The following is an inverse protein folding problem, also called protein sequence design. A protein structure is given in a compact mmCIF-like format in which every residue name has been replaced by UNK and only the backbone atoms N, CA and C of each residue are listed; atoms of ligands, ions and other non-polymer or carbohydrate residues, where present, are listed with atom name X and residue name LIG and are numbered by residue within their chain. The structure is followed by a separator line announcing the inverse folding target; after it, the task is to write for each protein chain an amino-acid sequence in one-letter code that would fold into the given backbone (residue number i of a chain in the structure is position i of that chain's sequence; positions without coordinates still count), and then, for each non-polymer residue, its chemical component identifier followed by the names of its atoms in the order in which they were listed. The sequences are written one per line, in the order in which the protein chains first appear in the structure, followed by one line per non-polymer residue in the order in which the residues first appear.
data_IF_591547290355
#
_entry.id   IF_591547290355
#
_cell.length_a   1.000
_cell.length_b   1.000
_cell.length_c   1.000
_cell.angle_alpha   90.00
_cell.angle_beta   90.00
_cell.angle_gamma   90.00
#
_symmetry.space_group_name_H-M   'P 1'
#
loop_
_entity.id
_entity.type
_entity.pdbx_description
1 polymer ?
#
# COMPACT_ATOMS: atom_id res chain seq x y z
N UNK A 1 -11.24 13.55 -0.92
CA UNK A 1 -12.37 14.42 -1.71
C UNK A 1 -14.02 14.22 -2.17
N UNK A 2 -15.09 14.60 -1.72
CA UNK A 2 -15.94 14.17 -2.81
C UNK A 2 -16.26 13.74 -4.28
N UNK A 3 -15.33 14.32 -4.60
CA UNK A 3 -15.44 14.37 -6.40
C UNK A 3 -13.94 13.10 -6.78
N UNK A 4 -14.14 12.29 -6.50
CA UNK A 4 -13.15 11.02 -6.62
C UNK A 4 -14.12 10.00 -7.34
N UNK A 5 -13.63 9.15 -8.78
CA UNK A 5 -14.09 8.46 -9.15
C UNK A 5 -13.52 7.54 -8.52
N UNK A 6 -13.79 6.49 -7.13
CA UNK A 6 -13.61 4.97 -6.47
C UNK A 6 -13.26 4.59 -7.09
N UNK A 7 -13.70 3.82 -8.28
CA UNK A 7 -13.24 2.16 -8.85
C UNK A 7 -12.27 2.71 -9.69
N UNK A 8 -11.65 4.38 -10.08
CA UNK A 8 -10.62 4.65 -11.20
C UNK A 8 -9.52 4.67 -9.80
N UNK A 9 -9.77 5.37 -9.06
CA UNK A 9 -8.78 5.85 -8.04
C UNK A 9 -8.16 4.09 -7.28
N UNK A 10 -8.94 3.33 -6.93
CA UNK A 10 -8.47 2.25 -6.81
C UNK A 10 -7.74 1.06 -8.06
N UNK A 11 -8.34 1.50 -8.80
CA UNK A 11 -7.26 0.86 -10.33
C UNK A 11 -5.56 1.44 -10.55
N UNK A 12 -5.85 2.71 -9.95
CA UNK A 12 -4.39 3.41 -10.48
C UNK A 12 -3.88 3.07 -8.85
N UNK A 13 -4.41 2.98 -7.74
CA UNK A 13 -3.46 3.38 -6.12
C UNK A 13 -3.04 1.70 -6.06
N UNK A 14 -3.85 0.76 -6.31
CA UNK A 14 -3.83 -0.95 -6.23
C UNK A 14 -3.51 -1.23 -7.07
N UNK A 15 -3.97 -0.98 -8.29
CA UNK A 15 -3.45 -2.55 -9.56
C UNK A 15 -1.81 -1.55 -10.32
N UNK A 16 -1.90 -0.01 -10.16
CA UNK A 16 -0.85 0.16 -11.08
C UNK A 16 0.45 0.54 -10.06
N UNK A 17 0.31 1.27 -9.02
CA UNK A 17 1.25 1.50 -8.12
C UNK A 17 1.93 -0.56 -7.39
N UNK A 18 0.81 -1.25 -6.62
CA UNK A 18 0.77 -2.31 -6.44
C UNK A 18 1.68 -2.98 -7.26
N UNK A 19 1.54 -3.15 -8.44
CA UNK A 19 2.71 -3.95 -9.81
C UNK A 19 3.65 -3.36 -9.67
N UNK A 20 4.28 -1.64 -9.42
CA UNK A 20 5.20 -1.38 -9.62
C UNK A 20 6.07 -1.35 -8.10
N UNK A 21 5.52 -1.73 -7.74
CA UNK A 21 6.63 -2.78 -6.03
C UNK A 21 6.80 -3.74 -6.62
N UNK A 22 6.19 -4.75 -6.65
CA UNK A 22 6.32 -6.15 -7.45
C UNK A 22 7.58 -6.52 -8.41
N UNK A 23 7.47 -4.62 -9.61
CA UNK A 23 8.66 -5.21 -10.44
C UNK A 23 9.70 -4.74 -9.83
N UNK A 24 10.09 -4.58 -8.56
CA UNK A 24 11.54 -3.84 -8.51
C UNK A 24 11.93 -2.49 -8.61
N UNK A 25 11.18 -1.81 -9.62
CA UNK A 25 11.47 -1.00 -10.74
C UNK A 25 11.72 0.52 -10.19
N UNK A 26 11.58 0.92 -9.00
CA UNK A 26 11.65 2.21 -8.17
C UNK A 26 12.30 2.66 -6.80
N UNK A 27 12.47 1.08 -6.46
CA UNK A 27 12.71 1.40 -5.06
C UNK A 27 13.68 -0.20 -4.59
N UNK A 28 15.14 -0.01 -4.33
CA UNK A 28 15.92 -1.02 -3.67
C UNK A 28 15.23 -1.48 -2.01
N UNK A 29 14.70 -2.48 -2.24
CA UNK A 29 14.11 -2.76 -0.67
C UNK A 29 15.16 -3.48 -0.12
N UNK A 30 15.57 -3.63 1.35
CA UNK A 30 16.24 -4.21 1.97
C UNK A 30 15.94 -6.16 2.06
N UNK A 31 14.37 -5.88 2.09
CA UNK A 31 13.20 -7.44 2.05
C UNK A 31 12.52 -7.37 0.90
N UNK A 32 12.42 -8.36 0.45
CA UNK A 32 11.18 -8.65 -0.75
C UNK A 32 9.50 -8.05 -0.38
N UNK A 33 9.06 -7.72 -0.59
CA UNK A 33 7.53 -7.63 -0.50
C UNK A 33 6.64 -8.07 -1.38
N UNK A 34 5.89 -8.56 -0.77
CA UNK A 34 4.23 -9.23 -1.24
C UNK A 34 3.13 -8.43 -1.31
N UNK A 35 2.91 -8.26 -2.53
CA UNK A 35 1.33 -7.06 -2.90
C UNK A 35 0.29 -7.97 -2.91
N UNK A 36 -0.61 -8.67 -2.05
CA UNK A 36 -1.82 -9.04 -1.86
C UNK A 36 -2.66 -8.12 -1.93
N UNK A 37 -3.89 -8.38 -2.63
CA UNK A 37 -5.48 -8.23 -2.84
C UNK A 37 -6.66 -8.21 -1.76
N UNK A 38 -6.60 -7.03 -1.02
CA UNK A 38 -7.66 -7.40 0.10
C UNK A 38 -9.03 -6.77 0.28
N UNK A 39 -9.94 -6.56 0.91
CA UNK A 39 -11.29 -5.59 0.96
C UNK A 39 -10.94 -4.37 1.02
N UNK A 40 -11.15 -3.47 0.14
CA UNK A 40 -10.86 -1.96 0.21
C UNK A 40 -9.68 -1.92 -0.35
N UNK A 41 -8.79 -2.57 -1.01
CA UNK A 41 -7.39 -2.45 -1.06
C UNK A 41 -6.13 -3.22 -1.32
N UNK A 42 -4.87 -3.25 -0.57
CA UNK A 42 -3.98 -4.25 -1.07
C UNK A 42 -2.85 -4.02 0.27
N UNK A 43 -2.56 -5.29 0.76
CA UNK A 43 -1.55 -5.55 1.71
C UNK A 43 -0.15 -5.57 1.45
N UNK A 44 0.24 -4.83 1.78
CA UNK A 44 2.08 -5.04 1.68
C UNK A 44 2.79 -5.81 2.58
N UNK A 45 3.04 -7.13 2.59
CA UNK A 45 4.10 -8.70 3.21
C UNK A 45 4.95 -7.97 2.91
N UNK A 46 6.03 -7.83 4.60
CA UNK A 46 6.98 -7.53 4.24
C UNK A 46 7.88 -9.52 4.51
N UNK A 47 8.49 -9.42 3.64
CA UNK A 47 8.73 -11.20 3.76
C UNK A 47 10.94 -11.52 3.98
N UNK A 48 10.73 -12.21 5.13
CA UNK A 48 11.87 -12.23 5.67
C UNK A 48 12.04 -13.48 4.79
N UNK A 49 13.60 -13.56 4.48
CA UNK A 49 14.09 -15.22 4.04
C UNK A 49 15.18 -15.50 5.60
N UNK A 50 15.02 -16.95 5.61
CA UNK A 50 16.17 -17.20 6.61
C UNK A 50 16.40 -18.79 6.09
N UNK A 51 17.80 -19.07 5.53
CA UNK A 51 17.61 -20.84 5.60
C UNK A 51 17.03 -21.22 4.27
N UNK A 52 16.55 -20.33 3.43
CA UNK A 52 15.83 -21.09 2.41
C UNK A 52 14.15 -21.05 2.90
N UNK A 53 13.93 -20.46 4.14
CA UNK A 53 12.52 -20.56 4.54
C UNK A 53 11.62 -19.25 4.23
N UNK A 54 10.33 -18.64 4.18
CA UNK A 54 10.25 -17.42 3.90
C UNK A 54 8.96 -17.42 5.14
N UNK A 55 9.20 -16.21 5.83
CA UNK A 55 8.34 -15.74 7.01
C UNK A 55 7.55 -14.37 6.32
N UNK A 56 6.63 -14.07 6.91
CA UNK A 56 6.01 -13.11 7.12
C UNK A 56 6.00 -11.99 8.14
N UNK A 57 7.34 -11.26 8.42
CA UNK A 57 7.36 -10.52 9.08
C UNK A 57 6.37 -9.53 9.42
N UNK A 58 5.63 -8.32 8.71
CA UNK A 58 4.97 -7.48 9.16
C UNK A 58 4.29 -7.08 7.80
N UNK A 59 2.93 -6.71 7.84
CA UNK A 59 2.18 -6.36 6.54
C UNK A 59 1.56 -4.76 6.87
N UNK A 60 1.08 -3.86 5.58
CA UNK A 60 0.92 -2.37 6.06
C UNK A 60 -0.60 -3.04 4.49
N UNK A 61 -1.59 -2.62 5.72
CA UNK A 61 -3.30 -2.97 4.73
C UNK A 61 -3.39 -1.23 4.47
N UNK A 62 -3.11 -0.98 3.26
CA UNK A 62 -3.59 0.64 2.56
C UNK A 62 -4.92 -0.05 1.89
N UNK A 63 -5.58 0.46 2.87
CA UNK A 63 -7.37 0.46 3.14
C UNK A 63 -7.88 1.85 2.22
N UNK A 64 -8.47 1.76 1.59
CA UNK A 64 -9.86 2.88 0.77
C UNK A 64 -11.28 2.52 1.48
N UNK A 65 -12.19 3.53 2.36
CA UNK A 65 -13.41 3.18 2.78
C UNK A 65 -13.87 5.05 2.63
N UNK A 66 -15.20 4.58 2.60
CA UNK A 66 -15.96 5.80 2.75
C UNK A 66 -15.80 6.61 4.06
N UNK A 67 -15.94 8.16 4.20
CA UNK A 67 -15.97 8.98 5.59
C UNK A 67 -17.04 8.56 5.80
N UNK A 68 -16.86 8.64 7.36
CA UNK A 68 -18.10 8.11 8.37
C UNK A 68 -19.00 9.66 8.40
N UNK A 69 -18.61 10.76 7.86
CA UNK A 69 -19.07 12.42 7.63
C UNK A 69 -19.69 12.72 6.40
N UNK A 70 -19.69 11.54 5.59
CA UNK A 70 -20.07 11.91 4.37
C UNK A 70 -18.80 12.79 3.69
N UNK A 71 -17.39 13.43 4.32
CA UNK A 71 -16.86 14.07 3.41
C UNK A 71 -15.45 13.31 2.25
N UNK A 72 -16.15 12.42 1.70
CA UNK A 72 -15.75 11.83 1.01
C UNK A 72 -15.48 10.46 1.10
N UNK A 73 -14.03 9.74 1.08
CA UNK A 73 -13.20 8.80 1.31
C UNK A 73 -11.79 8.70 1.71
N UNK A 74 -11.78 7.88 2.94
CA UNK A 74 -10.28 7.68 3.85
C UNK A 74 -9.34 6.99 3.68
N UNK A 75 -8.42 7.20 3.24
CA UNK A 75 -7.33 6.38 3.03
C UNK A 75 -6.81 6.19 4.22
N UNK A 76 -6.28 5.04 4.51
CA UNK A 76 -6.17 4.01 6.05
C UNK A 76 -4.43 3.47 4.94
N UNK A 77 -3.27 3.58 6.00
CA UNK A 77 -1.81 2.39 6.15
C UNK A 77 -1.99 2.07 7.64
N UNK A 78 -2.45 0.78 7.40
CA UNK A 78 -2.69 0.01 9.00
C UNK A 78 -1.24 -1.18 9.07
N UNK A 79 -0.36 -0.64 9.68
CA UNK A 79 0.48 -1.74 10.22
C UNK A 79 0.14 -2.99 11.33
N UNK A 80 0.78 -4.31 10.95
CA UNK A 80 -0.09 -5.16 11.60
C UNK A 80 1.00 -6.38 11.44
N UNK A 81 0.97 -7.43 12.24
CA UNK A 81 1.94 -8.77 12.18
C UNK A 81 2.92 -9.12 13.43
N UNK A 82 3.83 -9.90 13.55
CA UNK A 82 4.68 -10.45 14.64
C UNK A 82 5.71 -9.10 15.01
N UNK A 83 5.95 -8.07 13.67
CA UNK A 83 6.88 -7.48 14.25
C UNK A 83 6.51 -6.41 13.79
N UNK A 84 4.86 -5.71 14.24
CA UNK A 84 4.14 -4.29 14.17
C UNK A 84 5.18 -3.52 14.24
N UNK A 85 5.70 -3.36 15.79
CA UNK A 85 6.41 -2.49 16.72
C UNK A 85 7.72 -2.51 16.20
N UNK A 86 8.35 -3.22 15.29
CA UNK A 86 9.31 -2.77 14.77
C UNK A 86 9.49 -1.95 13.54
N UNK A 87 10.18 -1.18 13.39
CA UNK A 87 9.70 -0.47 12.01
C UNK A 87 10.59 -1.09 10.75
N UNK A 88 10.13 -1.59 9.71
CA UNK A 88 10.14 -2.50 8.89
C UNK A 88 10.94 -1.82 7.85
N UNK A 89 12.37 -2.67 7.48
CA UNK A 89 13.23 -2.36 6.90
C UNK A 89 13.30 -1.47 5.40
N UNK A 90 13.11 -0.27 5.14
CA UNK A 90 12.56 0.53 4.01
C UNK A 90 11.15 0.88 4.14
N UNK A 91 11.07 1.10 5.30
CA UNK A 91 9.27 1.33 5.59
C UNK A 91 9.26 3.14 5.12
N UNK A 92 10.03 4.00 5.21
CA UNK A 92 10.02 5.01 5.16
C UNK A 92 10.43 5.47 3.11
N UNK A 93 10.62 4.75 2.81
CA UNK A 93 10.64 4.63 1.08
C UNK A 93 9.14 3.99 0.93
N UNK A 94 9.23 2.90 1.10
CA UNK A 94 7.63 2.25 0.79
C UNK A 94 6.47 3.84 1.34
N UNK A 95 6.45 4.02 2.33
CA UNK A 95 5.02 5.18 2.87
C UNK A 95 5.47 6.68 1.61
N UNK A 96 6.96 7.06 1.55
CA UNK A 96 6.88 7.95 0.58
C UNK A 96 6.55 7.26 -0.81
N UNK A 97 7.03 6.65 -1.35
CA UNK A 97 6.48 6.01 -2.86
C UNK A 97 4.43 5.80 -2.68
N UNK A 98 4.09 5.39 -1.43
CA UNK A 98 2.34 5.39 -1.35
C UNK A 98 2.25 6.96 -1.33
N UNK A 99 2.75 7.51 -0.67
CA UNK A 99 2.03 9.43 -0.57
C UNK A 99 2.49 9.90 -2.07
N UNK A 100 3.07 9.61 -3.04
CA UNK A 100 2.97 10.10 -4.08
C UNK A 100 2.41 9.56 -5.24
N UNK A 101 2.06 8.14 -5.15
CA UNK A 101 1.33 7.54 -5.90
C UNK A 101 -0.25 7.73 -5.57
N UNK A 102 -0.73 7.96 -4.00
CA UNK A 102 -1.72 8.67 -3.75
C UNK A 102 -2.49 9.60 -4.25
N UNK A 103 -1.35 11.01 -3.99
CA UNK A 103 -1.75 11.90 -4.84
C UNK A 103 -1.71 11.93 -6.23
N UNK A 104 -0.91 11.22 -6.89
CA UNK A 104 -1.06 11.12 -8.36
C UNK A 104 -2.09 10.62 -8.97
N UNK A 105 -2.66 9.34 -8.19
CA UNK A 105 -4.46 8.77 -8.28
C UNK A 105 -5.11 9.78 -7.90
N UNK A 106 -5.06 10.48 -6.86
CA UNK A 106 -5.84 11.41 -6.81
C UNK A 106 -6.22 12.39 -7.42
N UNK A 107 -4.94 13.17 -8.22
CA UNK A 107 -5.40 14.06 -9.53
C UNK A 107 -6.13 13.52 -10.57
N UNK A 108 -5.76 12.51 -10.71
CA UNK A 108 -6.32 11.56 -12.01
C UNK A 108 -7.87 11.48 -12.18
N UNK A 109 -8.09 10.62 -10.68
CA UNK A 109 -9.36 10.38 -10.47
C UNK A 109 -10.60 11.30 -10.26
N UNK A 110 -10.04 12.12 -10.15
CA UNK A 110 -11.04 13.71 -9.76
C UNK A 110 -11.64 14.15 -11.21
N UNK A 111 -12.98 14.05 -10.85
CA UNK A 111 -14.43 14.49 -11.62
C UNK A 111 -14.71 15.89 -11.75
#
# INVERSE_FOLDING_TARGET
PANIDVARFEGLLFQQWGNSLCQGAMLPLPVPIKVDKVEGGIRLGFIGIDDGATSLLAYIDCLVSPATDGSGFVFRAIRNGAMKDMEPPGEPRIMRSLLMALQKSIQIARV
#
